data_IF_755491784350
#
_entry.id   IF_755491784350
#
_cell.length_a   1.000
_cell.length_b   1.000
_cell.length_c   1.000
_cell.angle_alpha   90.00
_cell.angle_beta   90.00
_cell.angle_gamma   90.00
#
_symmetry.space_group_name_H-M   'P 1'
#
loop_
_entity.id
_entity.type
_entity.pdbx_description
1 polymer ?
#
# COMPACT_ATOMS: atom_id res chain seq x y z
N UNK A 1 -50.94 12.88 -47.60
CA UNK A 1 -49.50 11.98 -48.58
C UNK A 1 -49.13 13.65 -48.94
N UNK A 2 -47.81 14.09 -48.36
CA UNK A 2 -47.30 15.42 -48.71
C UNK A 2 -46.26 15.62 -49.23
N UNK A 3 -46.10 16.39 -50.96
CA UNK A 3 -44.98 16.02 -51.29
C UNK A 3 -44.11 17.64 -51.08
N UNK A 4 -43.22 17.83 -50.66
CA UNK A 4 -42.61 18.61 -50.30
C UNK A 4 -41.10 18.85 -52.13
N UNK A 5 -42.35 20.13 -52.59
CA UNK A 5 -41.41 20.70 -53.70
C UNK A 5 -40.10 21.30 -53.30
N UNK A 6 -39.24 21.25 -53.79
CA UNK A 6 -37.69 21.63 -53.77
C UNK A 6 -37.93 23.31 -54.47
N UNK A 7 -37.34 24.52 -53.84
CA UNK A 7 -37.51 25.76 -54.23
C UNK A 7 -36.22 25.71 -54.86
N UNK A 8 -36.47 26.12 -55.62
CA UNK A 8 -34.92 27.19 -56.80
C UNK A 8 -34.36 27.87 -56.16
N UNK A 9 -32.90 27.12 -56.30
CA UNK A 9 -31.84 28.35 -55.32
C UNK A 9 -31.73 29.07 -56.70
N UNK A 10 -31.53 30.59 -56.66
CA UNK A 10 -31.23 31.26 -57.80
C UNK A 10 -30.18 31.11 -58.14
N UNK A 11 -29.07 31.14 -58.97
CA UNK A 11 -28.00 31.51 -58.92
C UNK A 11 -26.71 30.25 -59.54
N UNK A 12 -27.36 28.84 -59.69
CA UNK A 12 -26.31 28.17 -60.44
C UNK A 12 -26.98 27.49 -62.19
N UNK A 13 -26.49 28.59 -62.73
CA UNK A 13 -26.44 27.89 -64.22
C UNK A 13 -24.86 27.17 -64.95
N UNK A 14 -25.14 26.38 -63.54
CA UNK A 14 -24.48 24.98 -64.03
C UNK A 14 -25.19 24.05 -64.19
N UNK A 15 -25.54 23.65 -65.95
CA UNK A 15 -25.96 22.24 -65.14
C UNK A 15 -24.80 20.91 -65.10
N UNK A 16 -25.00 20.31 -64.37
CA UNK A 16 -24.27 19.06 -64.07
C UNK A 16 -23.60 18.26 -65.39
N UNK A 17 -22.81 18.56 -65.96
CA UNK A 17 -22.21 18.05 -67.09
C UNK A 17 -22.18 16.61 -66.69
N UNK A 18 -22.96 16.01 -66.91
CA UNK A 18 -23.62 14.30 -66.97
C UNK A 18 -22.47 13.90 -68.26
N UNK A 19 -21.40 13.24 -68.21
CA UNK A 19 -20.58 12.59 -69.02
C UNK A 19 -21.38 11.76 -70.21
N UNK A 20 -21.46 12.48 -71.37
CA UNK A 20 -22.43 12.03 -72.37
C UNK A 20 -22.00 9.87 -72.56
N UNK A 21 -21.50 9.58 -71.76
CA UNK A 21 -21.17 8.04 -71.92
C UNK A 21 -22.66 7.57 -71.57
N UNK A 22 -23.24 6.44 -72.00
CA UNK A 22 -24.37 5.92 -71.88
C UNK A 22 -25.15 6.20 -70.65
N UNK A 23 -26.12 6.24 -70.44
CA UNK A 23 -27.31 6.51 -69.24
C UNK A 23 -27.11 5.39 -68.14
N UNK A 24 -27.17 4.24 -69.06
CA UNK A 24 -26.61 2.51 -68.45
C UNK A 24 -25.35 2.68 -67.42
N UNK A 25 -24.56 3.27 -68.25
CA UNK A 25 -23.06 3.03 -67.36
C UNK A 25 -22.65 3.76 -66.01
N UNK A 26 -23.27 5.19 -66.35
CA UNK A 26 -23.24 6.01 -65.43
C UNK A 26 -23.88 5.39 -63.86
N UNK A 27 -25.22 4.80 -63.79
CA UNK A 27 -25.76 4.03 -63.16
C UNK A 27 -25.28 2.85 -62.31
N UNK A 28 -24.47 2.21 -63.34
CA UNK A 28 -23.73 0.79 -62.85
C UNK A 28 -22.71 1.11 -62.35
N UNK A 29 -21.45 2.40 -62.44
CA UNK A 29 -20.29 2.93 -61.75
C UNK A 29 -21.08 3.57 -60.42
N UNK A 30 -22.04 4.61 -60.45
CA UNK A 30 -22.66 5.24 -58.77
C UNK A 30 -23.12 3.58 -58.51
N UNK A 31 -23.93 2.78 -58.64
CA UNK A 31 -24.13 1.71 -58.14
C UNK A 31 -22.90 0.81 -57.57
N UNK A 32 -21.88 0.49 -58.25
CA UNK A 32 -20.85 -0.01 -57.60
C UNK A 32 -20.04 0.93 -56.43
N UNK A 33 -20.32 2.11 -56.44
CA UNK A 33 -19.42 3.44 -55.52
C UNK A 33 -20.09 3.42 -53.91
N UNK A 34 -21.55 3.22 -54.34
CA UNK A 34 -22.46 3.17 -53.33
C UNK A 34 -22.14 1.38 -52.65
N UNK A 35 -22.10 0.56 -53.75
CA UNK A 35 -21.68 -1.13 -52.95
C UNK A 35 -20.87 -0.88 -52.32
N UNK A 36 -19.22 -0.71 -52.68
CA UNK A 36 -18.32 -0.59 -51.93
C UNK A 36 -18.38 0.55 -50.78
N UNK A 37 -19.21 1.86 -50.80
CA UNK A 37 -19.26 2.67 -49.77
C UNK A 37 -20.23 1.76 -48.19
N UNK A 38 -20.99 0.83 -48.82
CA UNK A 38 -21.62 0.21 -48.14
C UNK A 38 -21.53 -0.66 -47.24
N UNK A 39 -20.16 -1.48 -48.02
CA UNK A 39 -19.83 -2.41 -47.55
C UNK A 39 -18.48 -2.22 -46.50
N UNK A 40 -18.33 -0.85 -46.93
CA UNK A 40 -17.19 -0.35 -45.69
C UNK A 40 -17.90 0.19 -44.85
N UNK A 41 -18.89 1.17 -44.87
CA UNK A 41 -20.01 1.33 -43.75
C UNK A 41 -19.85 -0.14 -42.86
N UNK A 42 -20.20 -1.58 -43.29
CA UNK A 42 -20.88 -2.63 -43.08
C UNK A 42 -19.62 -2.80 -41.65
N UNK A 43 -18.27 -2.76 -42.50
CA UNK A 43 -16.50 -3.23 -41.59
C UNK A 43 -16.63 -2.21 -40.61
N UNK A 44 -16.93 -0.95 -40.66
CA UNK A 44 -16.74 0.38 -39.76
C UNK A 44 -17.70 -0.14 -38.51
N UNK A 45 -18.59 -0.37 -38.83
CA UNK A 45 -20.01 -1.11 -37.73
C UNK A 45 -19.41 -1.74 -37.19
N UNK A 46 -18.78 -3.12 -37.85
CA UNK A 46 -18.46 -4.25 -37.07
C UNK A 46 -17.30 -3.83 -36.27
N UNK A 47 -16.25 -3.23 -36.62
CA UNK A 47 -15.27 -2.99 -36.15
C UNK A 47 -15.34 -1.78 -34.81
N UNK A 48 -16.49 -0.79 -35.09
CA UNK A 48 -17.27 -0.12 -33.98
C UNK A 48 -17.62 -0.69 -32.41
N UNK A 49 -17.96 -1.96 -33.21
CA UNK A 49 -18.85 -3.11 -31.90
C UNK A 49 -17.82 -4.04 -31.16
N UNK A 50 -17.17 -4.32 -31.61
CA UNK A 50 -15.89 -5.09 -30.93
C UNK A 50 -14.67 -3.97 -30.15
N UNK A 51 -15.20 -2.91 -30.41
CA UNK A 51 -14.16 -1.79 -29.99
C UNK A 51 -15.31 -1.61 -28.56
N UNK A 52 -16.53 -1.44 -28.63
CA UNK A 52 -17.81 -1.04 -27.62
C UNK A 52 -17.23 -2.24 -26.61
N UNK A 53 -17.08 -3.26 -26.84
CA UNK A 53 -17.03 -4.63 -26.20
C UNK A 53 -15.89 -4.69 -25.15
N UNK A 54 -14.90 -4.39 -26.09
CA UNK A 54 -13.54 -3.97 -25.58
C UNK A 54 -13.41 -2.83 -24.41
N UNK A 55 -14.43 -1.63 -24.71
CA UNK A 55 -14.02 -0.88 -23.63
C UNK A 55 -14.69 -1.15 -22.68
N UNK A 56 -16.11 -1.40 -22.71
CA UNK A 56 -17.21 -2.41 -21.54
C UNK A 56 -15.97 -3.45 -20.33
N UNK A 57 -15.09 -4.17 -21.04
CA UNK A 57 -14.15 -5.17 -20.85
C UNK A 57 -13.28 -4.26 -20.02
N UNK A 58 -12.34 -3.31 -20.73
CA UNK A 58 -11.70 -2.53 -19.82
C UNK A 58 -11.98 -1.47 -18.74
N UNK A 59 -13.27 -1.45 -18.72
CA UNK A 59 -14.09 -0.53 -17.81
C UNK A 59 -14.40 -1.55 -16.59
N UNK A 60 -14.95 -2.36 -16.76
CA UNK A 60 -15.04 -3.43 -15.63
C UNK A 60 -14.03 -3.95 -15.02
N UNK A 61 -12.53 -4.23 -15.60
CA UNK A 61 -11.70 -4.20 -15.15
C UNK A 61 -10.73 -3.16 -14.35
N UNK A 62 -11.13 -2.22 -14.41
CA UNK A 62 -11.07 -1.02 -13.61
C UNK A 62 -11.70 -0.73 -12.75
N UNK A 63 -12.82 -1.09 -12.57
CA UNK A 63 -13.90 -1.20 -11.28
C UNK A 63 -13.58 -1.88 -9.94
N UNK A 64 -12.70 -3.14 -11.21
CA UNK A 64 -12.36 -4.41 -9.95
C UNK A 64 -10.75 -3.70 -9.21
N UNK A 65 -9.88 -3.17 -9.72
CA UNK A 65 -8.52 -2.76 -10.02
C UNK A 65 -8.93 -1.70 -8.79
N UNK A 66 -10.20 -0.68 -9.07
CA UNK A 66 -10.13 0.43 -8.05
C UNK A 66 -10.78 -0.38 -6.69
N UNK A 67 -11.82 -1.36 -6.94
CA UNK A 67 -12.13 -1.70 -5.29
C UNK A 67 -11.19 -2.79 -4.77
N UNK A 68 -10.28 -3.46 -5.48
CA UNK A 68 -8.85 -3.82 -4.74
C UNK A 68 -8.37 -3.44 -4.03
N UNK A 69 -8.17 -1.97 -4.74
CA UNK A 69 -6.81 -0.61 -4.32
C UNK A 69 -7.17 -0.16 -3.11
N UNK A 70 -9.17 0.21 -3.03
CA UNK A 70 -9.72 0.80 -1.81
C UNK A 70 -9.42 -0.28 -0.86
N UNK A 71 -9.80 -1.38 -0.83
CA UNK A 71 -9.68 -2.73 -0.15
C UNK A 71 -8.17 -2.59 0.69
N UNK A 72 -7.08 -2.89 -0.15
CA UNK A 72 -5.91 -2.70 0.01
C UNK A 72 -5.17 -1.48 0.81
N UNK A 73 -5.87 0.10 0.50
CA UNK A 73 -5.52 1.10 1.53
C UNK A 73 -6.17 0.82 3.14
N UNK A 74 -7.26 0.52 2.79
CA UNK A 74 -8.10 -0.24 4.47
C UNK A 74 -7.00 -1.12 5.34
N UNK A 75 -6.79 -2.08 4.73
CA UNK A 75 -6.21 -3.10 5.05
C UNK A 75 -4.57 -2.54 5.35
N UNK A 76 -4.13 -1.78 4.87
CA UNK A 76 -2.61 -1.07 5.32
C UNK A 76 -2.52 0.16 6.42
N UNK A 77 -4.19 0.98 6.45
CA UNK A 77 -4.47 1.66 7.11
C UNK A 77 -4.29 0.89 8.77
N UNK A 78 -5.08 -0.67 8.82
CA UNK A 78 -5.23 -1.26 9.95
C UNK A 78 -4.09 -1.71 10.56
N UNK A 79 -3.26 -2.13 9.78
CA UNK A 79 -2.05 -2.59 10.25
C UNK A 79 -0.98 -1.73 10.73
N UNK A 80 -0.86 -0.44 9.82
CA UNK A 80 0.03 0.73 10.43
C UNK A 80 -0.63 0.67 11.71
N UNK A 81 -1.91 1.26 12.57
CA UNK A 81 -2.41 1.13 13.59
C UNK A 81 -1.90 0.26 14.64
N UNK A 82 -1.92 -0.73 14.08
CA UNK A 82 -1.82 -2.28 15.15
C UNK A 82 -0.28 -1.98 15.41
N UNK A 83 0.73 -2.13 14.48
CA UNK A 83 2.15 -1.99 13.73
C UNK A 83 2.01 -0.69 15.28
N UNK A 84 2.22 0.20 15.95
CA UNK A 84 2.15 1.15 15.92
C UNK A 84 1.31 1.24 17.99
N UNK A 85 0.61 0.61 17.81
CA UNK A 85 0.10 0.02 19.31
C UNK A 85 1.16 -1.26 19.90
N UNK A 86 1.35 -2.07 19.05
CA UNK A 86 2.36 -2.96 19.50
C UNK A 86 3.63 -2.48 19.40
N UNK A 87 4.41 -1.21 19.09
CA UNK A 87 5.45 -0.63 19.53
C UNK A 87 5.12 0.00 20.54
N UNK A 88 3.81 0.91 20.96
CA UNK A 88 3.90 1.51 22.34
C UNK A 88 4.21 0.16 23.48
N UNK A 89 3.07 -0.89 23.18
CA UNK A 89 3.05 -1.75 24.25
C UNK A 89 4.36 -2.74 24.38
N UNK A 90 5.37 -2.62 23.25
CA UNK A 90 6.83 -3.12 23.55
C UNK A 90 7.68 -1.91 24.55
N UNK A 91 7.31 -0.94 23.85
CA UNK A 91 8.04 0.25 24.86
C UNK A 91 7.72 0.17 26.26
N UNK A 92 5.95 0.01 26.69
CA UNK A 92 5.64 -0.05 28.08
C UNK A 92 6.07 -1.24 28.57
N UNK A 93 6.08 -2.45 27.94
CA UNK A 93 7.03 -3.71 28.45
C UNK A 93 8.15 -3.56 29.10
N UNK A 94 9.31 -3.30 28.08
CA UNK A 94 10.77 -3.15 28.17
C UNK A 94 10.89 -1.68 29.19
N UNK A 95 9.64 -0.86 29.25
CA UNK A 95 10.11 0.47 30.26
C UNK A 95 9.85 0.26 31.55
N UNK A 96 8.74 -0.56 31.58
CA UNK A 96 8.59 -1.78 32.65
C UNK A 96 9.41 -2.45 33.20
N UNK A 97 10.04 -3.54 32.61
CA UNK A 97 10.76 -4.30 33.14
C UNK A 97 12.21 -3.58 33.55
N UNK A 98 12.74 -2.49 33.26
CA UNK A 98 13.83 -1.70 33.23
C UNK A 98 13.64 -1.23 34.43
N UNK A 99 12.31 -0.56 34.84
CA UNK A 99 12.27 0.73 36.00
C UNK A 99 12.40 0.06 37.42
N UNK A 100 12.85 -1.41 37.44
CA UNK A 100 12.96 -2.00 38.88
C UNK A 100 14.76 -2.32 38.92
N UNK A 101 15.10 -2.18 37.65
CA UNK A 101 16.44 -2.68 37.49
C UNK A 101 17.64 -1.14 37.72
N UNK A 102 18.60 -1.13 38.36
CA UNK A 102 19.35 -0.36 38.96
C UNK A 102 20.52 -1.12 38.66
N UNK A 103 21.50 -0.62 37.55
CA UNK A 103 23.24 -0.12 37.12
C UNK A 103 23.87 0.25 38.35
N UNK A 104 24.92 -0.03 38.61
CA UNK A 104 25.99 0.40 39.51
C UNK A 104 27.00 -0.15 38.84
N UNK A 105 28.09 1.07 38.90
CA UNK A 105 29.11 0.85 37.88
C UNK A 105 30.23 1.27 39.55
N UNK A 106 31.52 0.97 38.71
CA UNK A 106 32.77 0.53 39.88
C UNK A 106 32.53 0.09 40.83
N UNK A 107 31.81 -1.16 41.09
CA UNK A 107 32.12 -2.25 42.31
C UNK A 107 33.31 -3.05 41.84
N UNK A 108 33.95 -3.79 42.56
CA UNK A 108 35.59 -4.49 42.89
C UNK A 108 34.84 -5.79 42.53
N UNK A 109 35.88 -5.64 40.79
CA UNK A 109 35.63 -7.58 40.66
C UNK A 109 36.23 -8.42 41.58
N UNK A 110 34.97 -9.42 41.25
CA UNK A 110 35.90 -10.62 42.05
C UNK A 110 34.76 -10.81 43.36
N UNK A 111 33.79 -10.08 43.55
CA UNK A 111 32.40 -10.44 43.97
C UNK A 111 31.51 -10.89 43.30
N UNK A 112 31.68 -12.01 43.33
CA UNK A 112 30.58 -13.03 42.76
C UNK A 112 29.25 -13.37 43.47
N UNK A 113 28.18 -13.99 42.87
CA UNK A 113 26.78 -14.44 43.92
C UNK A 113 26.61 -13.68 44.97
N UNK A 114 26.33 -14.13 46.05
CA UNK A 114 26.04 -14.05 46.92
C UNK A 114 26.93 -12.81 47.83
N UNK A 115 28.28 -12.85 47.30
CA UNK A 115 29.27 -11.82 47.49
C UNK A 115 28.63 -10.45 47.31
N UNK A 116 27.85 -10.21 45.61
CA UNK A 116 27.51 -8.66 45.95
C UNK A 116 26.22 -8.65 47.07
N UNK A 117 25.25 -9.46 46.86
CA UNK A 117 24.43 -8.71 47.59
C UNK A 117 24.53 -8.09 49.25
N UNK A 118 25.66 -8.99 50.04
CA UNK A 118 26.49 -8.44 51.35
C UNK A 118 26.70 -7.70 50.93
N UNK A 119 27.94 -7.10 49.87
CA UNK A 119 28.53 -5.89 49.80
C UNK A 119 27.42 -4.56 49.70
N UNK A 120 26.20 -4.67 49.05
CA UNK A 120 25.60 -4.01 48.18
C UNK A 120 24.17 -3.34 49.44
N UNK A 121 24.21 -4.36 50.35
CA UNK A 121 23.42 -4.28 51.91
C UNK A 121 24.41 -3.59 52.48
N UNK A 122 25.34 -3.77 52.59
CA UNK A 122 26.41 -3.30 53.43
C UNK A 122 26.90 -1.26 53.17
N UNK A 123 26.80 -1.32 51.90
CA UNK A 123 26.82 0.01 51.30
C UNK A 123 25.93 0.64 51.24
N UNK A 124 24.51 -0.29 51.07
CA UNK A 124 23.09 0.95 51.25
C UNK A 124 23.03 1.50 53.06
N UNK A 125 23.59 0.30 53.85
CA UNK A 125 23.64 0.76 55.04
C UNK A 125 24.61 1.79 56.00
N UNK A 126 26.28 2.01 55.23
CA UNK A 126 26.58 2.73 55.28
C UNK A 126 27.17 4.20 54.60
N UNK A 127 26.63 4.07 53.12
CA UNK A 127 26.88 5.75 52.63
C UNK A 127 25.48 6.20 52.03
N UNK A 128 24.55 5.09 52.03
CA UNK A 128 23.23 6.11 51.54
C UNK A 128 22.27 6.15 52.77
N UNK A 129 22.73 5.54 54.15
CA UNK A 129 22.08 6.07 55.19
C UNK A 129 20.65 5.44 54.89
N UNK A 130 19.94 5.23 54.14
CA UNK A 130 18.49 4.52 53.72
C UNK A 130 18.05 3.51 54.30
N UNK A 131 18.41 3.01 56.22
CA UNK A 131 18.87 2.01 56.88
C UNK A 131 17.37 1.57 56.96
N UNK A 132 16.63 2.78 56.98
CA UNK A 132 14.98 2.40 57.27
C UNK A 132 13.72 1.76 55.87
N UNK A 133 14.92 2.13 54.87
CA UNK A 133 13.67 1.53 53.50
C UNK A 133 14.26 0.00 53.43
N UNK A 134 15.44 -0.45 53.90
CA UNK A 134 16.15 -1.59 53.74
C UNK A 134 15.03 -2.90 54.09
N UNK A 135 14.59 -3.13 55.25
CA UNK A 135 13.08 -4.13 55.10
C UNK A 135 12.25 -4.14 53.61
N UNK A 136 12.11 -2.92 53.02
CA UNK A 136 11.16 -2.94 51.72
C UNK A 136 11.58 -2.82 50.76
N UNK A 137 13.54 -3.04 50.38
CA UNK A 137 14.06 -3.93 49.17
C UNK A 137 14.21 -5.42 49.35
N UNK A 138 14.03 -5.84 48.34
CA UNK A 138 14.34 -7.26 47.97
C UNK A 138 14.63 -7.36 47.03
N UNK A 139 16.05 -8.10 46.69
CA UNK A 139 16.72 -8.15 45.65
C UNK A 139 15.82 -9.36 45.25
N UNK A 140 15.60 -9.31 43.04
CA UNK A 140 15.29 -10.54 42.87
C UNK A 140 16.23 -11.08 42.20
N UNK A 141 17.11 -10.42 41.17
CA UNK A 141 18.24 -10.78 40.67
C UNK A 141 19.20 -9.66 40.56
N UNK A 142 20.67 -10.45 40.95
CA UNK A 142 21.80 -9.73 41.09
C UNK A 142 23.06 -10.35 40.03
N UNK A 143 23.08 -9.39 39.14
CA UNK A 143 24.13 -9.74 38.03
C UNK A 143 25.41 -9.08 37.44
N UNK A 144 26.94 -9.84 37.13
CA UNK A 144 27.20 -8.55 36.49
C UNK A 144 26.73 -8.72 35.20
N UNK A 145 26.60 -7.89 34.42
CA UNK A 145 26.54 -7.02 32.88
C UNK A 145 27.59 -7.28 32.11
N UNK A 146 27.58 -8.46 31.39
CA UNK A 146 29.01 -9.00 30.67
C UNK A 146 29.58 -8.03 29.87
N UNK A 147 31.00 -7.82 29.86
CA UNK A 147 31.55 -6.27 28.60
C UNK A 147 31.22 -6.55 27.38
N UNK A 148 30.53 -8.06 27.07
CA UNK A 148 30.15 -8.60 25.47
C UNK A 148 28.67 -8.93 25.55
N UNK A 149 27.89 -8.48 24.62
CA UNK A 149 26.72 -9.39 24.65
C UNK A 149 27.33 -10.27 24.09
N UNK A 150 26.02 -11.09 25.27
CA UNK A 150 26.31 -12.98 24.88
C UNK A 150 25.00 -13.16 23.65
N UNK A 151 26.01 -14.36 22.91
CA UNK A 151 24.95 -14.45 21.32
C UNK A 151 23.87 -14.80 22.29
N UNK A 152 22.38 -15.14 21.91
CA UNK A 152 21.53 -15.76 22.32
C UNK A 152 21.23 -17.33 22.61
N UNK A 153 21.10 -17.53 23.83
CA UNK A 153 21.13 -18.64 24.43
C UNK A 153 22.37 -19.44 24.82
N UNK A 154 23.50 -18.27 25.45
CA UNK A 154 24.23 -18.72 26.27
C UNK A 154 24.32 -18.37 27.60
N UNK A 155 24.14 -19.22 28.81
CA UNK A 155 24.27 -18.78 29.78
C UNK A 155 25.30 -17.46 30.56
N UNK A 156 24.88 -17.03 31.20
CA UNK A 156 25.56 -16.17 31.88
C UNK A 156 26.92 -16.62 32.55
N UNK A 157 28.31 -16.04 32.00
CA UNK A 157 29.42 -16.47 32.64
C UNK A 157 29.81 -15.59 33.75
N UNK A 158 29.63 -16.93 34.91
CA UNK A 158 29.93 -16.38 36.15
C UNK A 158 31.41 -16.28 36.38
N UNK A 159 32.28 -15.55 36.40
CA UNK A 159 33.04 -15.45 36.65
C UNK A 159 33.78 -15.33 38.66
#
# INVERSE_FOLDING_TARGET
MVWLRRGKVPGSDFPPQWPKAGKRDYCAVRGSEIGSASAELGLLQNDHHKLAEKIKGVEAAIMDLQSEQQTLKLKMADLMVRVHTLEHRVEDVTGSDHRNNIRIVGLPEGLGGNGIVAYLEHWLHTKVALVQLIPFFAWERVHHVPAHPLAPGQPAQIG
#
